data_IF_518449537989
#
_entry.id   IF_518449537989
#
_cell.length_a   1.000
_cell.length_b   1.000
_cell.length_c   1.000
_cell.angle_alpha   90.00
_cell.angle_beta   90.00
_cell.angle_gamma   90.00
#
_symmetry.space_group_name_H-M   'P 1'
#
loop_
_entity.id
_entity.type
_entity.pdbx_description
1 polymer ?
#
# COMPACT_ATOMS: atom_id res chain seq x y z
N UNK A 1 6.23 -0.14 -3.92
CA UNK A 1 5.69 -1.07 -2.60
C UNK A 1 5.79 -0.02 -1.37
N UNK A 2 7.37 0.27 -1.13
CA UNK A 2 7.55 1.07 0.44
C UNK A 2 7.33 2.34 0.42
N UNK A 3 6.77 3.11 -0.37
CA UNK A 3 6.62 4.72 -0.26
C UNK A 3 4.57 4.36 0.05
N UNK A 4 4.04 2.89 -0.72
CA UNK A 4 2.51 2.68 -0.11
C UNK A 4 1.89 2.28 1.11
N UNK A 5 3.31 1.74 1.48
CA UNK A 5 2.87 1.51 2.71
C UNK A 5 3.26 2.38 3.75
N UNK A 6 4.34 3.26 3.63
CA UNK A 6 4.75 4.74 4.27
C UNK A 6 3.31 5.47 4.59
N UNK A 7 2.79 5.88 3.48
CA UNK A 7 1.84 6.57 3.19
C UNK A 7 0.43 6.37 4.10
N UNK A 8 0.39 5.31 3.90
CA UNK A 8 -0.67 4.71 4.65
C UNK A 8 -0.83 4.60 6.33
N UNK A 9 0.40 4.44 6.49
CA UNK A 9 0.84 4.20 7.85
C UNK A 9 0.92 5.56 8.13
N UNK A 10 0.89 6.88 7.62
CA UNK A 10 1.41 8.30 8.24
C UNK A 10 -0.12 8.62 8.41
N UNK A 11 -1.08 8.26 7.20
CA UNK A 11 -2.90 8.04 7.81
C UNK A 11 -3.15 7.83 8.79
N UNK A 12 -2.93 6.47 9.26
CA UNK A 12 -3.19 5.99 10.28
C UNK A 12 -2.99 6.64 11.57
N UNK A 13 -1.96 6.55 11.29
CA UNK A 13 -0.98 6.97 13.18
C UNK A 13 -1.47 8.27 12.92
N UNK A 14 -1.98 9.40 11.92
CA UNK A 14 -2.08 10.85 11.94
C UNK A 14 -3.75 10.91 12.20
N UNK A 15 -4.24 9.87 11.89
CA UNK A 15 -5.64 9.71 11.92
C UNK A 15 -6.36 10.90 10.94
N UNK A 16 -5.98 10.63 10.27
CA UNK A 16 -6.53 11.93 9.07
C UNK A 16 -7.45 10.53 8.24
N UNK A 17 -8.91 11.26 7.76
CA UNK A 17 -9.55 12.71 8.21
C UNK A 17 -10.37 12.83 9.35
N UNK A 18 -10.30 11.89 9.87
CA UNK A 18 -11.54 12.06 11.03
C UNK A 18 -10.78 13.07 12.73
N UNK A 19 -9.61 12.92 12.30
CA UNK A 19 -9.27 13.89 13.13
C UNK A 19 -9.95 15.36 12.87
N UNK A 20 -10.12 15.75 11.52
CA UNK A 20 -10.61 17.02 11.37
C UNK A 20 -11.99 17.21 11.69
N UNK A 21 -13.12 15.96 11.21
CA UNK A 21 -14.05 15.81 11.24
C UNK A 21 -14.67 14.76 12.26
N UNK A 22 -14.56 15.48 13.37
CA UNK A 22 -15.04 14.39 14.71
C UNK A 22 -16.33 13.58 13.87
N UNK A 23 -17.36 12.78 13.83
CA UNK A 23 -18.37 12.02 13.68
C UNK A 23 -18.77 11.71 12.33
N UNK A 24 -18.06 12.38 11.52
CA UNK A 24 -18.66 12.58 10.05
C UNK A 24 -17.97 10.86 9.22
N UNK A 25 -17.08 10.37 10.02
CA UNK A 25 -16.11 9.51 9.29
C UNK A 25 -16.11 7.58 10.09
N UNK A 26 -17.08 7.81 10.92
CA UNK A 26 -17.26 6.60 12.17
C UNK A 26 -17.55 5.48 11.14
N UNK A 27 -18.34 5.05 9.96
CA UNK A 27 -18.37 4.29 8.99
C UNK A 27 -17.83 3.79 8.25
N UNK A 28 -17.52 5.01 7.59
CA UNK A 28 -17.06 5.09 6.16
C UNK A 28 -15.92 6.35 5.98
N UNK A 29 -14.60 6.13 5.57
CA UNK A 29 -13.96 7.04 5.21
C UNK A 29 -12.83 7.00 6.55
N UNK A 30 -12.55 6.08 7.23
CA UNK A 30 -11.60 6.90 8.64
C UNK A 30 -10.40 6.30 8.04
N UNK A 31 -9.50 6.65 8.93
CA UNK A 31 -7.67 6.78 8.35
C UNK A 31 -7.75 4.86 8.45
N UNK A 32 -8.18 3.98 9.27
CA UNK A 32 -7.98 2.87 8.98
C UNK A 32 -8.62 2.03 8.33
N UNK A 33 -9.87 2.63 7.43
CA UNK A 33 -9.83 2.32 5.98
C UNK A 33 -8.66 2.38 4.63
N UNK A 34 -8.72 3.80 4.73
CA UNK A 34 -7.47 4.22 4.09
C UNK A 34 -6.10 3.22 4.26
N UNK A 35 -5.48 3.16 5.50
CA UNK A 35 -4.78 2.26 5.71
C UNK A 35 -4.92 0.82 4.85
N UNK A 36 -5.94 0.32 5.37
CA UNK A 36 -6.06 -1.03 4.32
C UNK A 36 -5.69 -0.63 2.79
N UNK A 37 -6.93 -0.13 2.46
CA UNK A 37 -6.20 0.27 0.68
C UNK A 37 -5.05 0.51 0.02
N UNK A 38 -4.16 1.14 1.21
CA UNK A 38 -2.98 1.24 1.43
C UNK A 38 -1.91 -0.02 1.20
N UNK A 39 -1.65 -0.41 1.75
CA UNK A 39 -1.33 -1.73 2.11
C UNK A 39 -1.88 -2.91 1.25
N UNK A 40 -3.41 -3.04 0.77
CA UNK A 40 -3.62 -3.67 -0.66
C UNK A 40 -2.44 -2.95 -1.73
N UNK A 41 -2.35 -1.91 -1.82
CA UNK A 41 -1.73 -0.91 -2.87
C UNK A 41 -0.51 -1.97 -2.89
N UNK A 42 0.15 -1.44 -2.10
CA UNK A 42 1.43 -2.61 -1.60
C UNK A 42 1.96 -3.59 -2.05
N UNK A 43 0.75 -4.76 -1.34
CA UNK A 43 1.28 -6.09 -1.64
C UNK A 43 0.78 -6.48 -3.38
N UNK A 44 -0.01 -5.34 -3.63
CA UNK A 44 -0.46 -5.46 -5.23
C UNK A 44 1.17 -4.98 -6.21
N UNK A 45 1.55 -3.80 -5.91
CA UNK A 45 2.65 -3.80 -6.42
C UNK A 45 3.80 -4.51 -6.25
N UNK A 46 3.78 -5.46 -4.95
CA UNK A 46 4.64 -6.33 -4.69
C UNK A 46 4.62 -7.39 -5.73
N UNK A 47 3.39 -8.02 -5.95
CA UNK A 47 3.12 -8.70 -7.05
C UNK A 47 3.53 -8.60 -8.03
N UNK A 48 3.29 -7.76 -8.77
CA UNK A 48 3.48 -7.61 -10.18
C UNK A 48 4.72 -7.58 -10.03
N UNK A 49 5.43 -6.58 -9.13
CA UNK A 49 7.31 -6.82 -9.11
C UNK A 49 7.45 -8.31 -9.56
N UNK A 50 7.06 -9.21 -8.54
CA UNK A 50 7.33 -10.35 -8.53
C UNK A 50 7.18 -11.37 -9.99
N UNK A 51 5.90 -10.97 -10.36
CA UNK A 51 6.19 -11.73 -11.40
C UNK A 51 6.86 -11.11 -13.10
N UNK A 52 7.26 -9.95 -12.77
CA UNK A 52 8.17 -9.32 -13.74
C UNK A 52 9.19 -9.45 -13.58
N UNK A 53 9.95 -9.96 -12.33
CA UNK A 53 11.11 -10.04 -12.17
C UNK A 53 11.27 -11.96 -12.01
N UNK A 54 10.09 -12.79 -12.22
CA UNK A 54 10.19 -13.91 -12.44
C UNK A 54 10.04 -14.27 -13.92
N UNK A 55 9.40 -13.58 -14.69
CA UNK A 55 9.94 -13.02 -16.14
C UNK A 55 10.97 -13.00 -16.86
N UNK A 56 11.93 -12.25 -16.32
CA UNK A 56 12.77 -11.47 -16.22
C UNK A 56 13.91 -12.95 -16.09
N UNK A 57 13.90 -13.35 -15.15
CA UNK A 57 15.05 -14.55 -14.99
C UNK A 57 14.74 -15.93 -16.19
N UNK A 58 13.70 -16.00 -16.75
CA UNK A 58 13.64 -16.34 -17.75
C UNK A 58 14.46 -16.71 -18.65
N UNK A 59 14.60 -15.29 -19.27
CA UNK A 59 15.44 -14.81 -20.16
C UNK A 59 16.80 -14.73 -19.94
N UNK A 60 17.26 -13.94 -18.68
CA UNK A 60 18.14 -13.49 -18.28
C UNK A 60 18.79 -14.90 -17.86
N UNK A 61 19.97 -15.24 -18.49
CA UNK A 61 20.76 -16.23 -17.77
C UNK A 61 21.98 -15.27 -17.24
N UNK A 62 22.36 -16.26 -16.02
CA UNK A 62 23.57 -15.47 -15.32
C UNK A 62 24.52 -15.92 -16.03
N UNK A 63 25.47 -14.99 -16.73
CA UNK A 63 26.77 -14.70 -17.26
C UNK A 63 27.79 -14.74 -15.82
N UNK A 64 27.84 -15.65 -15.06
CA UNK A 64 28.57 -15.45 -14.07
C UNK A 64 28.23 -14.62 -12.92
#
# INVERSE_FOLDING_TARGET
MGSSYLFGLALYTLRIPERFMPGKFDILGHSHQWWHCFVFLGVFFHYFGSIYNMGDRKFTFCLI
#
